data_IF_385226687987
#
_entry.id   IF_385226687987
#
_cell.length_a   1.000
_cell.length_b   1.000
_cell.length_c   1.000
_cell.angle_alpha   90.00
_cell.angle_beta   90.00
_cell.angle_gamma   90.00
#
_symmetry.space_group_name_H-M   'P 1'
#
loop_
_entity.id
_entity.type
_entity.pdbx_description
1 polymer ?
#
# COMPACT_ATOMS: atom_id res chain seq x y z
N UNK A 1 -8.70 21.10 14.37
CA UNK A 1 -7.40 21.64 13.26
C UNK A 1 -7.62 21.53 12.01
N UNK A 2 -8.20 21.80 11.02
CA UNK A 2 -8.06 21.41 10.00
C UNK A 2 -7.36 22.74 8.94
N UNK A 3 -6.43 21.76 8.78
CA UNK A 3 -5.03 22.28 7.66
C UNK A 3 -5.90 22.56 6.48
N UNK A 4 -5.54 24.46 5.86
CA UNK A 4 -5.92 24.82 4.80
C UNK A 4 -5.54 23.72 3.68
N UNK A 5 -6.16 23.35 2.46
CA UNK A 5 -6.18 22.71 1.33
C UNK A 5 -4.99 24.01 0.43
N UNK A 6 -3.44 23.34 0.06
CA UNK A 6 -3.00 24.54 -0.41
C UNK A 6 -2.96 24.48 -2.32
N UNK A 7 -2.86 25.91 -2.50
CA UNK A 7 -3.24 26.28 -3.78
C UNK A 7 -3.47 25.40 -4.95
N UNK A 8 -4.83 25.62 -5.82
CA UNK A 8 -4.84 24.80 -7.15
C UNK A 8 -4.52 25.72 -8.24
N UNK A 9 -3.05 25.24 -8.86
CA UNK A 9 -2.69 25.66 -9.91
C UNK A 9 -1.64 24.15 -10.42
N UNK A 10 -1.94 23.77 -11.70
CA UNK A 10 -1.60 22.88 -11.99
C UNK A 10 -0.27 22.39 -12.58
N UNK A 11 1.04 21.68 -11.60
CA UNK A 11 2.42 21.65 -11.45
C UNK A 11 2.58 19.88 -12.69
N UNK A 12 3.26 20.11 -13.70
CA UNK A 12 4.13 18.85 -13.71
C UNK A 12 4.93 18.42 -12.67
N UNK A 13 4.74 16.66 -12.57
CA UNK A 13 5.39 16.49 -11.38
C UNK A 13 7.10 16.10 -12.18
N UNK A 14 8.00 16.91 -11.73
CA UNK A 14 9.63 16.78 -12.63
C UNK A 14 10.32 16.44 -10.73
N UNK A 15 11.51 15.76 -11.19
CA UNK A 15 12.66 15.96 -10.37
C UNK A 15 12.18 17.46 -9.44
N UNK A 16 12.66 18.02 -10.43
CA UNK A 16 12.92 19.24 -9.44
C UNK A 16 12.33 20.13 -8.92
N UNK A 17 10.70 20.08 -9.52
CA UNK A 17 9.73 20.60 -9.04
C UNK A 17 9.43 19.90 -7.50
N UNK A 18 9.74 18.45 -7.40
CA UNK A 18 9.50 17.21 -6.40
C UNK A 18 10.46 18.14 -5.11
N UNK A 19 11.57 18.27 -5.43
CA UNK A 19 12.67 19.00 -4.70
C UNK A 19 12.75 20.47 -4.20
N UNK A 20 11.78 20.83 -5.23
CA UNK A 20 11.44 22.20 -4.79
C UNK A 20 10.03 22.55 -3.62
N UNK A 21 9.42 21.48 -3.47
CA UNK A 21 8.45 21.47 -2.60
C UNK A 21 8.75 21.68 -1.05
N UNK A 22 8.09 22.26 -0.41
CA UNK A 22 8.40 22.37 1.32
C UNK A 22 7.74 20.93 1.71
N UNK A 23 8.37 20.17 2.62
CA UNK A 23 8.31 18.90 2.78
C UNK A 23 6.67 18.67 3.75
N UNK A 24 6.05 19.70 4.14
CA UNK A 24 4.68 19.94 3.94
C UNK A 24 3.60 19.23 3.32
N UNK A 25 4.21 20.31 1.97
CA UNK A 25 3.29 19.84 1.08
C UNK A 25 3.49 18.54 -0.04
N UNK A 26 4.89 17.66 0.15
CA UNK A 26 4.88 16.71 -0.55
C UNK A 26 4.68 15.61 0.26
N UNK A 27 4.41 15.77 1.80
CA UNK A 27 3.77 14.99 2.57
C UNK A 27 1.89 14.60 2.37
N UNK A 28 1.41 16.01 2.19
CA UNK A 28 -0.12 16.17 1.66
C UNK A 28 -0.26 15.68 0.67
N UNK A 29 0.85 15.63 -0.33
CA UNK A 29 0.42 14.93 -1.69
C UNK A 29 0.50 13.52 -1.93
N UNK A 30 1.78 13.13 -1.20
CA UNK A 30 2.50 11.77 -0.96
C UNK A 30 2.10 10.82 -0.18
N UNK A 31 1.47 10.97 0.80
CA UNK A 31 1.41 10.24 2.17
C UNK A 31 0.39 9.25 1.75
N UNK A 32 0.96 8.23 1.99
CA UNK A 32 0.59 6.84 2.24
C UNK A 32 0.27 6.40 4.02
N UNK A 33 -1.15 6.31 4.18
CA UNK A 33 -0.93 5.55 5.30
C UNK A 33 -0.73 3.66 5.07
N UNK A 34 0.25 3.93 5.74
CA UNK A 34 0.19 2.51 6.29
C UNK A 34 -0.56 1.78 7.64
N UNK A 35 -1.04 0.58 7.64
CA UNK A 35 -1.37 0.64 8.76
C UNK A 35 -1.24 0.22 9.70
N UNK A 36 -0.91 0.25 10.61
CA UNK A 36 -0.27 0.21 11.59
C UNK A 36 0.32 -1.62 12.40
N UNK A 37 1.11 -1.84 12.65
CA UNK A 37 1.08 -3.11 13.37
C UNK A 37 1.32 -2.72 14.98
N UNK A 38 0.33 -3.03 15.37
CA UNK A 38 -0.50 -3.10 16.59
C UNK A 38 1.22 -3.61 17.46
N UNK A 39 1.80 -2.70 17.61
CA UNK A 39 2.55 -2.86 18.90
C UNK A 39 1.79 -1.25 20.06
N UNK A 40 1.82 -1.47 20.97
CA UNK A 40 1.15 -0.74 22.45
C UNK A 40 1.93 0.80 22.07
N UNK A 41 1.40 1.68 21.37
CA UNK A 41 1.13 3.01 21.17
C UNK A 41 0.08 4.06 20.16
N UNK A 42 -0.53 3.87 19.48
CA UNK A 42 -1.67 3.99 18.86
C UNK A 42 -0.93 5.43 18.14
N UNK A 43 0.19 5.59 17.50
CA UNK A 43 0.69 6.42 16.38
C UNK A 43 0.60 5.80 14.96
N UNK A 44 -0.19 6.14 14.70
CA UNK A 44 -1.13 5.97 13.39
C UNK A 44 0.31 5.89 12.45
N UNK A 45 1.10 4.85 12.24
CA UNK A 45 2.29 5.54 11.33
C UNK A 45 2.06 5.93 10.12
N UNK A 46 1.92 6.66 9.64
CA UNK A 46 1.53 7.72 8.39
C UNK A 46 2.49 7.98 8.01
N UNK A 47 3.09 7.06 6.72
CA UNK A 47 4.67 7.04 6.22
C UNK A 47 4.26 8.13 5.33
N UNK A 48 5.20 9.23 5.71
CA UNK A 48 4.70 10.23 4.42
C UNK A 48 6.61 10.53 3.37
N UNK A 49 6.27 9.92 2.57
CA UNK A 49 7.18 9.81 1.15
C UNK A 49 8.02 11.54 1.27
N UNK A 50 9.32 11.74 1.60
CA UNK A 50 10.39 12.73 0.97
C UNK A 50 10.78 12.68 -0.38
N UNK A 51 11.18 13.40 -0.89
CA UNK A 51 11.55 13.30 -2.47
C UNK A 51 12.57 12.63 -3.04
N UNK A 52 13.71 12.20 -1.63
CA UNK A 52 14.72 11.48 -1.53
C UNK A 52 14.41 10.05 -1.26
N UNK A 53 13.65 9.65 -0.70
CA UNK A 53 12.74 8.43 -0.25
C UNK A 53 11.97 8.04 -2.21
N UNK A 54 11.12 8.67 -2.39
CA UNK A 54 10.65 8.66 -3.54
C UNK A 54 11.76 8.09 -4.83
N UNK A 55 12.98 8.80 -4.73
CA UNK A 55 14.14 8.18 -5.75
C UNK A 55 14.44 6.95 -5.33
N UNK A 56 15.13 6.94 -4.11
CA UNK A 56 15.28 5.82 -3.12
C UNK A 56 13.87 4.40 -3.95
N UNK A 57 12.57 4.63 -3.83
CA UNK A 57 11.49 3.67 -4.08
C UNK A 57 11.42 3.64 -5.78
N UNK A 58 11.46 4.44 -6.46
CA UNK A 58 11.67 4.02 -7.95
C UNK A 58 13.02 3.01 -8.12
N UNK A 59 14.12 3.66 -7.40
CA UNK A 59 15.12 2.44 -7.73
C UNK A 59 15.17 1.29 -7.26
N UNK A 60 14.07 1.11 -5.64
CA UNK A 60 14.10 -0.17 -5.24
C UNK A 60 12.76 -1.20 -6.08
N UNK A 61 12.07 -0.12 -6.49
CA UNK A 61 10.66 -1.24 -7.48
C UNK A 61 11.27 -1.25 -9.02
N UNK A 62 13.17 -0.98 -9.19
CA UNK A 62 13.54 -1.01 -10.65
C UNK A 62 12.74 -0.79 -11.53
N UNK A 63 11.81 0.45 -11.43
CA UNK A 63 10.92 1.26 -12.40
C UNK A 63 11.86 1.64 -13.29
N UNK A 64 11.57 1.34 -14.44
CA UNK A 64 12.69 2.24 -15.68
C UNK A 64 12.26 3.54 -15.48
N UNK A 65 13.54 4.09 -16.38
CA UNK A 65 13.35 5.68 -16.28
C UNK A 65 12.29 6.27 -17.52
N UNK A 66 12.18 5.73 -18.35
CA UNK A 66 11.10 6.18 -18.88
C UNK A 66 9.76 5.00 -18.85
N UNK A 67 8.34 5.28 -18.64
CA UNK A 67 7.31 4.51 -19.24
C UNK A 67 6.56 4.92 -20.28
N UNK A 68 6.89 4.36 -21.46
CA UNK A 68 5.86 4.49 -22.10
C UNK A 68 4.45 3.73 -22.19
N UNK A 69 3.29 4.73 -22.47
CA UNK A 69 2.20 4.29 -22.42
C UNK A 69 1.33 3.90 -23.57
N UNK A 70 0.56 3.02 -24.15
CA UNK A 70 -0.03 2.70 -25.31
C UNK A 70 -0.48 3.79 -26.38
N UNK A 71 -1.03 5.12 -25.68
CA UNK A 71 -1.52 6.59 -26.45
C UNK A 71 0.30 7.15 -26.46
N UNK A 72 1.00 6.36 -26.64
CA UNK A 72 2.49 6.65 -26.61
C UNK A 72 3.01 8.05 -26.08
N UNK A 73 2.22 8.18 -24.90
CA UNK A 73 2.53 9.19 -23.62
C UNK A 73 3.40 8.61 -23.12
N UNK A 74 5.12 9.72 -22.99
CA UNK A 74 5.96 9.32 -21.88
C UNK A 74 6.04 10.02 -20.88
N UNK A 75 6.35 8.79 -19.76
CA UNK A 75 6.44 9.54 -18.42
C UNK A 75 7.75 8.86 -17.70
N UNK A 76 8.58 10.30 -16.91
CA UNK A 76 9.59 9.80 -16.40
C UNK A 76 9.19 8.77 -15.08
N UNK A 77 9.68 7.83 -14.55
CA UNK A 77 9.76 6.73 -13.67
C UNK A 77 9.42 7.21 -12.32
N UNK A 78 10.32 8.72 -12.12
CA UNK A 78 9.36 9.13 -10.68
C UNK A 78 7.91 10.08 -10.87
N UNK A 79 7.87 10.34 -12.28
CA UNK A 79 6.37 11.22 -12.32
C UNK A 79 5.46 10.15 -12.40
N UNK A 80 5.31 8.85 -13.09
CA UNK A 80 4.77 7.35 -13.22
C UNK A 80 4.37 7.27 -11.58
N UNK A 81 5.32 7.12 -11.09
CA UNK A 81 5.36 6.59 -9.43
C UNK A 81 4.68 7.49 -8.39
N UNK A 82 5.02 8.81 -8.22
CA UNK A 82 3.97 9.87 -7.81
C UNK A 82 2.84 10.18 -7.73
N UNK A 83 2.50 9.74 -9.47
CA UNK A 83 1.03 9.61 -9.77
C UNK A 83 0.41 8.60 -9.39
N UNK A 84 0.82 7.21 -9.51
CA UNK A 84 0.16 5.70 -8.84
C UNK A 84 0.34 6.48 -7.32
N UNK A 85 1.16 6.96 -6.57
CA UNK A 85 0.71 7.32 -5.26
C UNK A 85 -0.15 8.23 -4.84
N UNK A 86 -0.41 8.86 -5.40
CA UNK A 86 -1.26 10.33 -5.84
C UNK A 86 -2.76 9.70 -5.88
N UNK A 87 -3.03 8.46 -7.13
CA UNK A 87 -4.02 7.98 -7.04
C UNK A 87 -4.45 6.93 -5.99
N UNK A 88 -3.42 5.79 -5.50
CA UNK A 88 -3.99 5.08 -4.64
C UNK A 88 -4.29 5.82 -3.17
N UNK A 89 -3.69 6.88 -2.99
CA UNK A 89 -3.98 7.79 -1.78
C UNK A 89 -5.24 8.20 -2.13
N UNK A 90 -5.75 8.81 -2.88
CA UNK A 90 -6.88 9.87 -3.05
C UNK A 90 -8.48 9.11 -3.70
N UNK A 91 -9.30 8.61 -2.38
CA UNK A 91 -10.82 8.61 -3.21
C UNK A 91 -11.46 9.61 -3.93
N UNK A 92 -10.60 10.83 -4.16
CA UNK A 92 -11.05 11.63 -5.27
C UNK A 92 -11.02 11.08 -6.35
N UNK A 93 -11.94 12.63 -7.04
CA UNK A 93 -11.58 12.11 -8.82
C UNK A 93 -11.03 12.39 -9.52
N UNK A 94 -10.74 11.92 -10.44
CA UNK A 94 -9.63 11.61 -11.22
C UNK A 94 -9.39 12.88 -12.31
N UNK A 95 -10.13 13.85 -12.39
CA UNK A 95 -10.32 15.30 -12.11
C UNK A 95 -9.61 15.93 -11.41
N UNK A 96 -9.58 15.74 -10.22
CA UNK A 96 -8.91 16.75 -9.51
C UNK A 96 -7.11 16.14 -9.37
N UNK A 97 -6.86 15.37 -9.44
CA UNK A 97 -5.59 14.56 -10.44
C UNK A 97 -4.94 15.33 -11.48
N UNK A 98 -5.99 15.33 -12.63
CA UNK A 98 -5.77 16.30 -13.38
C UNK A 98 -5.31 17.75 -13.91
N UNK A 99 -6.38 18.63 -12.72
CA UNK A 99 -6.32 19.73 -12.19
C UNK A 99 -4.81 19.84 -11.10
N UNK A 100 -4.51 19.09 -10.62
CA UNK A 100 -3.50 19.11 -9.78
C UNK A 100 -2.10 19.07 -10.47
N UNK A 101 -1.98 18.11 -11.55
CA UNK A 101 -0.51 17.46 -11.93
C UNK A 101 -0.37 18.04 -13.53
N UNK A 102 -1.18 18.84 -13.85
CA UNK A 102 -1.36 18.82 -15.49
C UNK A 102 -1.20 18.21 -16.30
N UNK A 103 -2.12 16.74 -16.09
CA UNK A 103 -1.96 15.82 -17.32
C UNK A 103 -3.82 15.40 -17.58
N UNK A 104 -3.74 15.19 -18.40
CA UNK A 104 -5.32 14.44 -19.23
C UNK A 104 -5.01 13.45 -18.17
N UNK A 105 -6.55 13.54 -17.72
CA UNK A 105 -7.45 12.10 -16.94
C UNK A 105 -7.12 10.65 -17.25
N UNK A 106 -7.24 10.95 -18.85
CA UNK A 106 -6.79 9.36 -19.48
C UNK A 106 -5.05 9.28 -19.70
N UNK A 107 -4.12 10.06 -19.76
CA UNK A 107 -2.79 9.95 -19.35
C UNK A 107 -2.32 9.53 -17.97
N UNK A 108 -3.25 10.02 -17.10
CA UNK A 108 -2.91 9.76 -15.78
C UNK A 108 -3.66 8.29 -15.58
N UNK A 109 -4.89 7.61 -15.94
CA UNK A 109 -5.06 6.65 -16.24
C UNK A 109 -4.22 5.22 -16.38
N UNK A 110 -3.54 5.91 -17.59
CA UNK A 110 -3.27 4.48 -18.37
C UNK A 110 -1.91 4.59 -17.78
N UNK A 111 -0.89 5.26 -17.38
CA UNK A 111 0.33 5.39 -16.75
C UNK A 111 0.14 4.95 -15.29
N UNK A 112 -1.00 5.18 -14.71
CA UNK A 112 -1.17 4.62 -13.26
C UNK A 112 -1.33 3.01 -13.88
N UNK A 113 -2.28 2.48 -14.70
CA UNK A 113 -2.49 1.18 -15.16
C UNK A 113 -1.04 0.11 -15.55
N UNK A 114 -0.52 0.53 -16.67
CA UNK A 114 0.87 0.24 -17.09
C UNK A 114 1.80 -0.14 -16.07
N UNK A 115 1.67 1.13 -15.03
CA UNK A 115 2.87 0.87 -13.90
C UNK A 115 2.23 -0.26 -12.70
N UNK A 116 1.21 -0.43 -12.38
CA UNK A 116 0.64 -0.97 -11.68
C UNK A 116 1.06 -2.90 -11.96
N UNK A 117 0.38 -2.38 -13.88
CA UNK A 117 0.63 -3.93 -14.62
C UNK A 117 2.40 -4.60 -14.12
N UNK A 118 2.94 -3.43 -14.50
CA UNK A 118 4.54 -3.62 -14.51
C UNK A 118 4.99 -4.20 -12.73
N UNK A 119 4.65 -3.59 -11.97
CA UNK A 119 5.21 -3.69 -10.80
C UNK A 119 4.21 -5.01 -10.49
N UNK A 120 3.64 -5.39 -10.76
CA UNK A 120 2.22 -6.73 -10.72
C UNK A 120 3.60 -8.18 -11.02
N UNK A 121 3.77 -7.88 -12.59
CA UNK A 121 4.41 -8.72 -13.24
C UNK A 121 5.67 -9.17 -12.41
N UNK A 122 6.44 -7.81 -12.13
CA UNK A 122 7.96 -7.77 -11.67
C UNK A 122 7.79 -8.54 -10.04
N UNK A 123 6.89 -8.43 -9.00
CA UNK A 123 7.03 -8.23 -7.88
C UNK A 123 6.26 -9.85 -7.34
N UNK A 124 5.09 -9.94 -8.45
CA UNK A 124 4.06 -10.98 -8.04
C UNK A 124 4.69 -12.21 -7.34
N UNK A 125 5.79 -12.38 -7.39
CA UNK A 125 6.82 -13.63 -6.36
C UNK A 125 6.50 -13.06 -4.85
N UNK A 126 6.83 -12.05 -4.86
CA UNK A 126 6.93 -11.61 -3.17
C UNK A 126 5.05 -11.79 -3.07
N UNK A 127 4.42 -10.50 -3.80
CA UNK A 127 2.88 -10.65 -3.61
C UNK A 127 1.66 -11.54 -3.49
N UNK A 128 2.43 -12.49 -4.27
CA UNK A 128 1.27 -14.31 -4.12
C UNK A 128 1.80 -15.08 -3.35
N UNK A 129 2.78 -14.63 -2.21
CA UNK A 129 2.80 -15.26 -1.34
C UNK A 129 3.66 -16.81 -1.64
N UNK A 130 4.49 -16.60 -2.78
CA UNK A 130 5.00 -17.73 -3.25
C UNK A 130 5.79 -18.54 -2.20
N UNK A 131 5.09 -20.06 -2.08
CA UNK A 131 5.85 -21.13 -2.03
C UNK A 131 6.93 -21.56 -2.01
N UNK A 132 8.30 -21.70 -3.12
CA UNK A 132 8.97 -21.59 -3.56
C UNK A 132 10.18 -20.64 -2.93
N UNK A 133 9.46 -19.46 -2.33
CA UNK A 133 10.56 -18.31 -2.37
C UNK A 133 9.95 -17.64 -0.84
N UNK A 134 9.03 -17.25 -0.52
CA UNK A 134 8.76 -16.12 0.37
C UNK A 134 8.22 -17.42 1.83
N UNK A 135 7.61 -18.17 1.34
CA UNK A 135 6.39 -18.92 2.07
C UNK A 135 7.52 -20.97 1.64
N UNK A 136 8.18 -21.00 1.72
CA UNK A 136 8.96 -22.35 2.06
C UNK A 136 9.44 -22.85 3.18
N UNK A 137 9.13 -24.10 3.62
CA UNK A 137 8.64 -24.28 4.69
C UNK A 137 9.80 -24.23 5.84
N UNK A 138 11.25 -24.16 5.26
CA UNK A 138 12.44 -23.69 5.87
C UNK A 138 12.20 -21.54 6.54
N UNK A 139 11.59 -21.03 5.55
CA UNK A 139 11.40 -19.98 6.03
C UNK A 139 10.32 -19.55 6.87
N UNK A 140 9.30 -20.19 6.75
CA UNK A 140 8.08 -20.15 7.80
C UNK A 140 8.92 -20.72 8.74
N UNK A 141 9.46 -21.59 9.37
CA UNK A 141 10.19 -22.22 10.88
C UNK A 141 10.67 -21.01 10.89
N UNK A 142 11.65 -20.22 10.09
CA UNK A 142 12.67 -19.20 10.79
C UNK A 142 11.61 -18.21 11.12
N UNK A 143 10.62 -17.60 10.67
CA UNK A 143 9.50 -16.45 11.10
C UNK A 143 8.70 -16.72 12.46
N UNK A 144 8.73 -18.22 12.75
CA UNK A 144 7.69 -19.03 13.74
C UNK A 144 8.85 -18.71 15.01
N UNK A 145 10.07 -19.16 14.62
CA UNK A 145 10.79 -18.66 16.12
C UNK A 145 11.33 -17.72 16.27
N UNK A 146 11.51 -16.66 15.36
CA UNK A 146 11.20 -14.97 15.41
C UNK A 146 10.41 -14.82 16.40
N UNK A 147 8.90 -15.08 15.78
CA UNK A 147 7.64 -14.79 16.42
C UNK A 147 7.42 -15.04 17.73
N UNK A 148 8.23 -16.09 18.32
CA UNK A 148 7.82 -17.10 19.54
C UNK A 148 9.20 -16.23 20.47
N UNK A 149 10.59 -16.27 19.89
CA UNK A 149 11.14 -15.45 20.36
C UNK A 149 11.14 -13.66 20.80
N UNK A 150 9.88 -13.47 20.54
CA UNK A 150 9.78 -12.04 20.68
C UNK A 150 8.19 -11.91 21.93
N UNK A 151 7.83 -13.55 22.23
CA UNK A 151 6.75 -13.61 23.17
C UNK A 151 5.65 -14.45 22.92
N UNK A 152 5.32 -14.69 21.61
CA UNK A 152 4.17 -15.72 20.79
C UNK A 152 4.33 -16.68 21.83
N UNK A 153 2.89 -17.07 22.10
CA UNK A 153 2.26 -17.85 23.00
C UNK A 153 2.61 -19.49 22.54
N UNK A 154 2.88 -18.91 20.96
CA UNK A 154 2.85 -21.19 20.34
C UNK A 154 4.03 -20.52 19.62
N UNK A 155 4.70 -21.74 19.48
CA UNK A 155 6.15 -21.91 18.37
C UNK A 155 6.10 -22.30 17.10
N UNK A 156 4.66 -22.02 16.44
CA UNK A 156 4.28 -22.54 15.19
C UNK A 156 3.43 -21.18 14.33
N UNK A 157 3.27 -19.93 15.00
CA UNK A 157 3.01 -19.10 14.06
C UNK A 157 3.98 -18.12 13.65
N UNK A 158 3.86 -18.13 12.09
CA UNK A 158 4.48 -17.84 11.29
C UNK A 158 4.01 -16.29 10.83
N UNK A 159 2.94 -15.95 11.08
CA UNK A 159 2.38 -14.94 10.47
C UNK A 159 0.94 -14.63 11.03
N UNK A 160 0.35 -13.27 10.84
CA UNK A 160 -0.59 -12.82 11.48
C UNK A 160 -1.58 -12.10 10.54
N UNK A 161 -2.90 -12.58 10.21
CA UNK A 161 -3.67 -12.59 9.47
C UNK A 161 -4.45 -11.02 10.24
N UNK A 162 -4.90 -10.09 8.62
CA UNK A 162 -5.60 -9.30 8.88
C UNK A 162 -7.11 -9.66 9.45
N UNK A 163 -7.60 -9.29 10.71
CA UNK A 163 -8.75 -10.33 11.33
C UNK A 163 -9.50 -10.75 9.88
N UNK A 164 -9.60 -11.64 9.71
CA UNK A 164 -10.66 -11.87 8.55
C UNK A 164 -11.44 -13.35 9.01
N UNK A 165 -13.10 -12.63 8.93
CA UNK A 165 -14.42 -12.66 9.51
C UNK A 165 -14.85 -13.83 8.24
N UNK A 166 -14.46 -15.19 8.73
CA UNK A 166 -15.10 -15.90 7.66
C UNK A 166 -16.64 -16.82 8.23
N UNK A 167 -17.93 -16.17 7.53
CA UNK A 167 -18.93 -16.28 8.21
C UNK A 167 -19.06 -18.09 7.64
N UNK A 168 -19.77 -18.49 8.79
CA UNK A 168 -20.57 -20.00 8.80
C UNK A 168 -22.30 -20.46 8.93
N UNK A 169 -22.64 -21.41 8.94
CA UNK A 169 -23.76 -21.63 9.39
C UNK A 169 -23.62 -21.76 11.43
N UNK A 170 -24.82 -21.19 11.59
CA UNK A 170 -25.04 -21.29 13.05
C UNK A 170 -25.05 -22.66 13.34
N UNK A 171 -24.10 -23.08 14.12
CA UNK A 171 -23.41 -23.75 14.90
C UNK A 171 -24.15 -24.73 15.81
N UNK A 172 -24.63 -25.86 15.84
CA UNK A 172 -25.78 -26.51 17.30
C UNK A 172 -25.16 -26.52 18.70
N UNK A 173 -23.45 -26.48 18.53
CA UNK A 173 -22.39 -26.35 19.98
C UNK A 173 -21.80 -25.02 19.42
N UNK A 174 -21.84 -24.41 20.61
CA UNK A 174 -20.78 -23.31 21.19
C UNK A 174 -21.27 -22.03 20.35
N UNK A 175 -22.15 -22.40 20.01
CA UNK A 175 -23.04 -20.92 19.23
C UNK A 175 -22.70 -19.66 19.32
N UNK A 176 -22.61 -19.11 20.86
CA UNK A 176 -21.95 -18.03 21.67
C UNK A 176 -20.76 -17.48 21.35
N UNK A 177 -19.73 -18.40 21.43
CA UNK A 177 -18.81 -18.22 20.50
C UNK A 177 -17.91 -17.99 19.42
N UNK A 178 -18.99 -18.96 18.49
CA UNK A 178 -19.01 -18.41 17.21
C UNK A 178 -20.05 -17.19 16.49
N UNK A 179 -20.33 -16.97 17.64
CA UNK A 179 -21.27 -15.46 17.25
C UNK A 179 -20.44 -14.48 17.24
N UNK A 180 -20.08 -13.15 15.96
CA UNK A 180 -19.70 -12.31 15.82
C UNK A 180 -20.71 -11.20 15.89
N UNK A 181 -21.04 -10.02 17.41
CA UNK A 181 -21.88 -9.03 17.54
C UNK A 181 -21.46 -8.21 16.62
N UNK A 182 -20.50 -8.29 15.87
CA UNK A 182 -19.87 -6.65 15.24
C UNK A 182 -20.59 -6.80 14.24
N UNK A 183 -20.89 -7.96 13.03
CA UNK A 183 -21.38 -8.16 11.87
C UNK A 183 -22.71 -8.77 12.47
N UNK A 184 -23.09 -9.43 13.09
CA UNK A 184 -24.44 -9.85 13.79
C UNK A 184 -24.23 -11.44 12.96
N UNK A 185 -23.18 -12.23 12.87
CA UNK A 185 -23.71 -13.50 12.12
C UNK A 185 -22.76 -14.61 12.82
N UNK A 186 -22.80 -15.76 12.69
CA UNK A 186 -22.22 -16.74 13.20
C UNK A 186 -20.65 -16.56 11.94
N UNK A 187 -19.63 -16.72 12.43
CA UNK A 187 -18.19 -16.60 11.78
C UNK A 187 -17.17 -17.30 13.42
N UNK A 188 -15.98 -17.79 12.38
CA UNK A 188 -14.46 -18.18 12.50
C UNK A 188 -13.89 -16.33 12.26
N UNK A 189 -13.29 -16.65 13.55
CA UNK A 189 -11.72 -15.36 13.44
C UNK A 189 -10.60 -15.58 13.21
N UNK A 190 -9.86 -15.73 12.36
CA UNK A 190 -8.52 -16.14 11.96
C UNK A 190 -7.99 -14.96 12.65
N UNK A 191 -6.62 -15.17 13.72
CA UNK A 191 -5.68 -13.84 14.28
C UNK A 191 -4.42 -14.36 13.42
N UNK A 192 -4.05 -15.46 13.60
CA UNK A 192 -2.45 -16.17 13.07
C UNK A 192 -2.64 -17.10 12.06
N UNK A 193 -1.26 -17.41 11.26
CA UNK A 193 -1.57 -18.76 10.55
C UNK A 193 0.10 -19.35 11.12
#
# INVERSE_FOLDING_TARGET
NETPRPDVGGTRITSAWLFSLPRRECEYRFRHVILPSRSSNLCSCTRSFYPEELVNLVDALEIPEVIRTRSRCAFKGIEALCLLIARFRSAGEQYELSMKYNRAQSAISEVVNELVEYLDDRWKHLLDFDHNGLLTTERMQQYADAIYAKGAPLCYIWGFIDCTIRAVCRPSRYQHQSYNGYKKLHANKFQAV
#
